data_IF_850354710324
#
_entry.id   IF_850354710324
#
_cell.length_a   1.000
_cell.length_b   1.000
_cell.length_c   1.000
_cell.angle_alpha   90.00
_cell.angle_beta   90.00
_cell.angle_gamma   90.00
#
_symmetry.space_group_name_H-M   'P 1'
#
loop_
_entity.id
_entity.type
_entity.pdbx_description
1 polymer ?
#
# COMPACT_ATOMS: atom_id res chain seq x y z
N UNK A 1 6.45 17.58 -15.69
CA UNK A 1 6.18 16.28 -15.06
C UNK A 1 5.79 14.82 -15.48
N UNK A 2 6.13 13.92 -15.23
CA UNK A 2 5.74 12.47 -16.06
C UNK A 2 4.08 12.38 -16.34
N UNK A 3 3.83 12.19 -17.60
CA UNK A 3 2.47 11.94 -17.84
C UNK A 3 2.66 10.08 -17.98
N UNK A 4 1.30 9.72 -17.34
CA UNK A 4 0.90 8.28 -17.63
C UNK A 4 -0.11 7.83 -18.53
N UNK A 5 -0.18 6.98 -19.10
CA UNK A 5 -0.88 6.25 -19.88
C UNK A 5 -2.09 5.66 -19.20
N UNK A 6 -2.02 4.82 -18.27
CA UNK A 6 -2.87 4.16 -17.42
C UNK A 6 -2.81 4.28 -15.65
N UNK A 7 -3.39 4.06 -14.74
CA UNK A 7 -3.52 3.78 -13.62
C UNK A 7 -4.16 2.73 -13.13
N UNK A 8 -3.59 1.92 -11.47
CA UNK A 8 -4.06 1.14 -11.32
C UNK A 8 -3.78 1.22 -9.71
N UNK A 9 -4.64 0.83 -8.98
CA UNK A 9 -5.03 0.59 -7.54
C UNK A 9 -4.90 -1.28 -7.18
N UNK A 10 -4.10 -1.13 -6.73
CA UNK A 10 -4.38 -2.24 -5.67
C UNK A 10 -4.57 -2.44 -4.19
N UNK A 11 -5.41 -2.60 -4.36
CA UNK A 11 -6.40 -2.82 -2.19
C UNK A 11 -5.51 -4.14 -2.05
N UNK A 12 -5.03 -4.68 -0.91
CA UNK A 12 -3.89 -4.92 -0.37
C UNK A 12 -4.25 -6.10 0.75
N UNK A 13 -3.96 -7.39 0.92
CA UNK A 13 -4.71 -8.18 2.00
C UNK A 13 -3.37 -9.06 2.44
N UNK A 14 -2.74 -8.79 3.85
CA UNK A 14 -2.30 -10.00 4.17
C UNK A 14 -2.89 -10.91 5.01
N UNK A 15 -3.92 -11.44 4.65
CA UNK A 15 -5.02 -12.29 5.49
C UNK A 15 -3.81 -13.65 4.93
N UNK A 16 -4.26 -14.76 5.51
CA UNK A 16 -3.38 -16.40 6.11
C UNK A 16 -3.87 -17.28 4.89
N UNK A 17 -4.22 -16.78 3.83
CA UNK A 17 -5.15 -17.40 2.75
C UNK A 17 -4.40 -17.54 1.39
N UNK A 18 -4.19 -18.18 0.19
CA UNK A 18 -3.86 -18.29 -1.07
C UNK A 18 -4.28 -17.34 -1.92
N UNK A 19 -5.11 -16.75 -1.04
CA UNK A 19 -6.22 -16.24 -2.75
C UNK A 19 -7.65 -15.02 -1.63
N UNK A 20 -6.96 -14.14 -1.16
CA UNK A 20 -7.85 -13.54 -0.16
C UNK A 20 -8.94 -12.98 -0.59
N UNK A 21 -10.25 -12.56 0.11
CA UNK A 21 -11.33 -11.97 -0.58
C UNK A 21 -10.90 -10.67 -0.57
N UNK A 22 -9.51 -9.79 0.17
CA UNK A 22 -9.55 -8.35 0.29
C UNK A 22 -8.56 -8.26 -0.35
N UNK A 23 -7.71 -8.83 -1.44
CA UNK A 23 -7.57 -8.07 -3.13
C UNK A 23 -8.22 -7.84 -4.01
N UNK A 24 -8.32 -6.79 -4.43
CA UNK A 24 -8.59 -6.00 -5.60
C UNK A 24 -8.00 -5.24 -6.65
N UNK A 25 -8.46 -5.35 -7.75
CA UNK A 25 -7.40 -4.47 -8.84
C UNK A 25 -8.22 -3.70 -9.28
N UNK A 26 -7.87 -2.75 -9.71
CA UNK A 26 -9.07 -1.39 -10.39
C UNK A 26 -7.97 -1.11 -11.46
N UNK A 27 -8.08 -1.02 -12.61
CA UNK A 27 -7.63 0.25 -13.88
C UNK A 27 -8.11 1.13 -14.60
N UNK A 28 -7.84 2.00 -14.74
CA UNK A 28 -8.66 3.56 -15.75
C UNK A 28 -7.25 3.59 -16.44
N UNK A 29 -7.79 3.60 -17.86
CA UNK A 29 -7.08 4.69 -19.15
C UNK A 29 -6.88 5.88 -18.78
N UNK A 30 -6.28 6.31 -19.32
CA UNK A 30 -6.61 8.41 -19.58
C UNK A 30 -8.00 8.23 -20.19
N UNK A 31 -8.51 7.98 -20.98
CA UNK A 31 -9.91 7.88 -21.09
C UNK A 31 -10.98 6.41 -21.15
N UNK A 32 -12.23 6.95 -20.24
CA UNK A 32 -13.27 5.67 -19.92
C UNK A 32 -13.23 5.46 -18.34
N UNK A 33 -13.81 4.94 -17.88
CA UNK A 33 -14.23 4.41 -16.79
C UNK A 33 -13.39 3.32 -16.00
N UNK A 34 -13.20 3.73 -14.81
CA UNK A 34 -12.33 2.61 -14.13
C UNK A 34 -12.45 1.16 -14.18
N UNK A 35 -12.42 0.24 -14.25
CA UNK A 35 -12.73 -1.48 -14.51
C UNK A 35 -11.80 -2.37 -13.10
N UNK A 36 -12.70 -3.30 -12.86
CA UNK A 36 -11.89 -4.27 -11.87
C UNK A 36 -11.52 -5.54 -12.90
N UNK A 37 -10.02 -5.27 -12.70
CA UNK A 37 -9.36 -6.79 -13.38
C UNK A 37 -10.08 -7.90 -12.30
N UNK A 38 -10.68 -8.87 -12.64
CA UNK A 38 -11.92 -10.24 -12.13
C UNK A 38 -10.41 -11.72 -12.47
N UNK A 39 -10.00 -11.86 -12.06
CA UNK A 39 -8.97 -13.20 -12.42
C UNK A 39 -10.37 -14.10 -11.52
N UNK A 40 -10.23 -15.40 -11.94
CA UNK A 40 -10.54 -16.75 -11.97
C UNK A 40 -10.01 -17.73 -11.49
N UNK A 41 -10.35 -18.02 -10.03
CA UNK A 41 -10.97 -17.80 -9.07
C UNK A 41 -11.17 -16.62 -8.10
N UNK A 42 -9.84 -16.31 -8.21
CA UNK A 42 -9.67 -14.56 -7.19
C UNK A 42 -8.40 -13.69 -7.30
N UNK A 43 -7.48 -13.01 -6.96
CA UNK A 43 -6.40 -13.07 -6.94
C UNK A 43 -5.43 -13.42 -6.21
N UNK A 44 -4.38 -13.93 -6.10
CA UNK A 44 -3.25 -13.74 -5.33
C UNK A 44 -2.67 -13.47 -5.25
N UNK A 45 -1.25 -13.17 -3.78
CA UNK A 45 -0.13 -12.41 -4.12
C UNK A 45 0.73 -12.95 -4.83
N UNK A 46 0.83 -13.79 -5.48
CA UNK A 46 1.73 -14.47 -6.60
C UNK A 46 1.14 -13.97 -8.18
N UNK A 47 -0.03 -14.03 -8.09
CA UNK A 47 -0.68 -13.41 -9.18
C UNK A 47 -0.21 -11.92 -9.62
N UNK A 48 -0.60 -11.50 -8.30
CA UNK A 48 -0.03 -9.93 -8.27
C UNK A 48 1.02 -9.49 -9.06
N UNK A 49 2.48 -10.08 -8.25
CA UNK A 49 3.46 -10.13 -8.34
C UNK A 49 3.76 -10.41 -9.95
N UNK A 50 2.89 -11.51 -10.66
CA UNK A 50 3.44 -11.72 -11.74
C UNK A 50 2.53 -10.87 -13.08
N UNK A 51 1.72 -10.35 -12.56
CA UNK A 51 0.78 -9.56 -12.94
C UNK A 51 1.72 -8.12 -13.64
N UNK A 52 2.56 -7.73 -12.18
CA UNK A 52 3.32 -6.88 -12.35
C UNK A 52 4.65 -7.23 -13.23
N UNK A 53 5.23 -8.35 -13.52
CA UNK A 53 6.14 -8.33 -13.92
C UNK A 53 6.00 -8.32 -16.28
N UNK A 54 4.76 -9.23 -15.77
CA UNK A 54 4.27 -8.82 -17.54
C UNK A 54 4.23 -7.36 -17.62
N UNK A 55 3.57 -6.25 -16.79
CA UNK A 55 3.61 -4.85 -16.92
C UNK A 55 5.29 -4.24 -17.17
N UNK A 56 5.87 -4.68 -16.42
CA UNK A 56 7.54 -4.39 -16.53
C UNK A 56 8.00 -4.69 -17.78
N UNK A 57 8.19 -5.87 -18.31
CA UNK A 57 8.30 -6.65 -19.47
C UNK A 57 7.70 -5.94 -20.65
N UNK A 58 6.68 -5.18 -20.41
CA UNK A 58 6.10 -4.74 -21.54
C UNK A 58 6.19 -3.18 -21.90
N UNK A 59 7.12 -2.77 -20.82
CA UNK A 59 6.85 -1.19 -20.05
C UNK A 59 5.69 -0.53 -20.89
N UNK A 60 4.49 -0.92 -19.84
CA UNK A 60 3.40 -0.39 -19.70
C UNK A 60 3.52 0.70 -18.95
N UNK A 61 3.11 2.18 -19.84
CA UNK A 61 3.28 3.42 -19.05
C UNK A 61 1.91 2.94 -17.86
N UNK A 62 1.71 3.25 -16.49
CA UNK A 62 0.87 3.24 -16.01
C UNK A 62 1.44 3.37 -14.94
N UNK A 63 0.74 4.11 -14.08
CA UNK A 63 1.37 4.33 -12.35
C UNK A 63 0.47 3.52 -11.66
N UNK A 64 1.21 2.82 -10.40
CA UNK A 64 0.20 1.43 -9.63
C UNK A 64 0.28 2.12 -8.16
N UNK A 65 -1.09 2.40 -7.32
CA UNK A 65 -0.81 2.04 -6.34
C UNK A 65 -1.11 1.01 -5.75
N UNK A 66 -0.60 1.00 -4.14
CA UNK A 66 -0.42 -0.27 -3.51
C UNK A 66 -0.67 0.77 -1.64
N UNK A 67 -2.26 -0.04 -1.29
CA UNK A 67 -2.93 0.52 -0.14
C UNK A 67 -2.04 -0.66 0.91
N UNK A 68 -0.98 -0.44 0.87
CA UNK A 68 -0.02 -0.69 2.36
C UNK A 68 1.27 -0.49 2.28
N UNK A 69 1.58 -0.15 3.60
CA UNK A 69 3.46 0.29 3.73
C UNK A 69 4.10 -0.44 3.33
N UNK A 70 5.44 0.57 2.85
CA UNK A 70 6.57 -0.58 2.14
C UNK A 70 7.55 -0.22 2.88
N UNK A 71 7.62 0.25 3.99
CA UNK A 71 8.73 0.19 5.19
C UNK A 71 8.40 0.26 5.93
N UNK A 72 9.01 0.12 7.23
CA UNK A 72 8.74 0.32 8.69
C UNK A 72 8.75 1.23 9.28
N UNK A 73 8.62 2.26 10.13
CA UNK A 73 9.20 3.24 11.23
C UNK A 73 11.07 3.07 11.42
N UNK A 74 11.16 4.23 11.07
CA UNK A 74 12.61 3.98 11.42
C UNK A 74 13.57 5.64 12.27
N UNK A 75 12.94 6.44 11.57
CA UNK A 75 13.50 7.80 12.62
C UNK A 75 13.52 7.73 13.96
N UNK A 76 12.21 7.15 14.04
CA UNK A 76 12.12 7.87 15.72
C UNK A 76 13.31 6.43 16.82
N UNK A 77 13.57 5.53 16.40
CA UNK A 77 14.83 5.11 16.57
C UNK A 77 16.24 4.82 15.93
N UNK A 78 16.63 5.48 15.25
CA UNK A 78 17.46 5.26 14.31
C UNK A 78 17.47 3.74 13.65
N UNK A 79 16.45 3.01 13.68
CA UNK A 79 16.52 1.54 13.19
C UNK A 79 15.03 1.14 12.77
N UNK A 80 15.01 0.20 11.86
CA UNK A 80 13.66 -0.11 11.55
C UNK A 80 13.18 -1.27 12.68
N UNK A 81 14.14 -2.23 13.33
CA UNK A 81 14.47 -3.41 14.56
C UNK A 81 14.91 -3.19 15.14
N UNK A 82 15.18 -2.34 16.39
CA UNK A 82 15.95 -1.73 17.27
C UNK A 82 16.11 -3.18 18.10
N UNK A 83 17.93 -3.02 18.67
CA UNK A 83 17.95 -4.08 19.77
C UNK A 83 18.38 -5.22 18.56
N UNK A 84 18.01 -5.62 17.24
CA UNK A 84 18.84 -6.85 16.86
C UNK A 84 19.79 -5.97 15.86
N UNK A 85 20.61 -6.71 16.10
CA UNK A 85 21.96 -7.12 15.73
C UNK A 85 21.53 -6.81 13.94
N UNK A 86 20.90 -7.74 13.38
CA UNK A 86 20.95 -7.87 11.86
C UNK A 86 19.52 -6.80 11.64
N UNK A 87 19.18 -5.74 12.03
CA UNK A 87 18.34 -5.08 11.93
C UNK A 87 19.10 -4.17 10.54
N UNK A 88 18.04 -4.29 9.80
CA UNK A 88 18.26 -3.41 8.23
C UNK A 88 18.17 -2.17 8.48
N UNK A 89 19.32 -1.42 7.41
CA UNK A 89 19.28 0.25 7.53
C UNK A 89 18.53 0.89 6.06
N UNK A 90 18.07 0.16 5.28
CA UNK A 90 17.41 0.61 3.99
C UNK A 90 16.24 -0.71 3.56
N UNK A 91 15.10 -0.25 3.35
CA UNK A 91 13.87 -0.29 2.59
C UNK A 91 14.35 -2.19 2.29
N UNK A 92 14.92 -2.44 0.88
CA UNK A 92 15.24 -3.40 0.20
C UNK A 92 15.73 -4.25 1.16
N UNK A 93 17.17 -3.56 2.03
CA UNK A 93 17.49 -4.83 2.94
C UNK A 93 16.33 -5.47 4.21
N UNK A 94 15.68 -4.41 4.19
CA UNK A 94 14.22 -5.06 5.21
C UNK A 94 13.59 -5.89 4.30
N UNK A 95 13.49 -5.69 2.92
CA UNK A 95 12.66 -6.87 2.59
C UNK A 95 13.12 -8.16 2.43
N UNK A 96 14.42 -7.76 1.90
CA UNK A 96 14.99 -8.83 1.85
C UNK A 96 14.96 -9.99 3.09
N UNK A 97 15.58 -9.64 4.22
CA UNK A 97 15.54 -9.91 5.71
C UNK A 97 14.03 -10.70 6.16
N UNK A 98 13.00 -10.17 5.89
CA UNK A 98 11.45 -10.43 5.73
C UNK A 98 11.27 -11.68 4.92
N UNK A 99 11.28 -11.48 3.63
CA UNK A 99 11.44 -12.30 2.88
C UNK A 99 12.56 -13.75 2.62
N UNK A 100 13.47 -13.63 3.49
CA UNK A 100 14.63 -14.75 3.51
C UNK A 100 13.86 -15.64 5.01
N UNK A 101 13.60 -14.69 5.71
CA UNK A 101 12.83 -15.44 7.22
C UNK A 101 11.57 -16.28 6.68
N UNK A 102 10.80 -15.65 5.56
CA UNK A 102 9.72 -16.53 5.30
C UNK A 102 9.65 -17.14 4.11
N UNK A 103 11.02 -17.75 3.61
CA UNK A 103 10.82 -18.24 2.41
C UNK A 103 10.16 -19.78 2.39
N UNK A 104 9.96 -20.71 3.40
CA UNK A 104 8.71 -21.54 3.83
C UNK A 104 7.45 -21.12 3.82
N UNK A 105 6.87 -20.12 4.09
CA UNK A 105 5.54 -19.81 4.46
C UNK A 105 4.60 -19.77 2.79
N UNK A 106 3.80 -20.37 3.21
CA UNK A 106 3.25 -20.14 1.43
C UNK A 106 2.56 -18.95 1.55
N UNK A 107 2.19 -19.24 -0.16
CA UNK A 107 1.32 -17.58 -0.30
C UNK A 107 1.97 -16.40 -0.13
N UNK A 108 3.38 -16.41 -0.05
CA UNK A 108 4.12 -14.80 -0.15
C UNK A 108 3.29 -14.44 1.77
N UNK A 109 2.63 -15.28 2.46
CA UNK A 109 2.48 -15.10 3.93
C UNK A 109 3.81 -14.37 4.73
N UNK A 110 3.28 -14.31 5.89
CA UNK A 110 4.35 -13.58 6.82
C UNK A 110 4.60 -13.71 8.41
N UNK A 111 4.02 -15.56 8.43
CA UNK A 111 3.88 -16.07 9.57
C UNK A 111 5.38 -16.21 10.26
N UNK A 112 6.39 -17.02 9.94
CA UNK A 112 7.50 -17.10 10.03
C UNK A 112 8.17 -15.93 10.91
N UNK A 113 8.35 -15.15 9.71
CA UNK A 113 8.78 -12.91 10.56
C UNK A 113 8.07 -12.76 11.60
N UNK A 114 6.70 -12.94 12.13
CA UNK A 114 5.71 -12.60 13.20
C UNK A 114 6.35 -13.68 14.41
N UNK A 115 6.47 -14.41 14.10
CA UNK A 115 6.80 -15.33 15.11
C UNK A 115 8.44 -15.72 15.81
N UNK A 116 9.36 -14.98 14.85
CA UNK A 116 10.72 -15.02 15.05
C UNK A 116 11.32 -14.26 16.06
N UNK A 117 12.37 -14.97 16.98
CA UNK A 117 12.60 -14.51 18.36
C UNK A 117 13.14 -12.91 17.97
N UNK A 118 13.49 -12.33 17.06
CA UNK A 118 14.08 -10.93 17.21
C UNK A 118 12.31 -10.03 16.53
N UNK A 119 11.64 -10.64 15.45
CA UNK A 119 11.10 -9.84 14.47
C UNK A 119 9.48 -10.15 15.75
N UNK A 120 9.53 -10.63 16.68
CA UNK A 120 7.95 -10.76 17.42
C UNK A 120 8.24 -9.53 18.30
N UNK A 121 9.65 -9.38 19.30
CA UNK A 121 9.42 -8.08 20.37
C UNK A 121 8.64 -7.13 19.66
N UNK A 122 8.70 -6.71 18.68
CA UNK A 122 8.25 -5.26 17.92
C UNK A 122 6.81 -5.12 17.34
N UNK A 123 6.29 -6.97 17.71
CA UNK A 123 4.62 -6.63 17.61
C UNK A 123 3.80 -6.48 18.56
N UNK A 124 2.50 -5.92 18.06
CA UNK A 124 1.38 -6.68 19.13
C UNK A 124 0.42 -7.98 18.78
N UNK A 125 0.61 -8.54 19.09
CA UNK A 125 0.33 -10.12 18.71
C UNK A 125 -1.32 -10.44 18.87
N UNK A 126 -1.78 -10.03 20.39
CA UNK A 126 -3.11 -10.21 21.10
C UNK A 126 -3.20 -9.08 21.85
N UNK A 127 -4.30 -9.07 22.30
CA UNK A 127 -4.17 -8.28 23.63
C UNK A 127 -3.32 -8.50 25.00
N UNK A 128 -3.49 -9.91 25.25
CA UNK A 128 -2.23 -10.53 26.16
C UNK A 128 -0.58 -10.92 25.50
N UNK A 129 -0.48 -10.32 24.32
CA UNK A 129 1.06 -11.39 23.95
C UNK A 129 1.06 -9.21 22.81
N UNK A 130 2.23 -9.07 23.72
CA UNK A 130 2.73 -7.62 23.25
C UNK A 130 4.42 -7.98 23.50
N UNK A 131 4.93 -7.55 22.03
CA UNK A 131 6.68 -7.88 22.07
C UNK A 131 6.88 -7.14 22.86
N UNK A 132 8.44 -6.99 23.69
CA UNK A 132 8.88 -6.11 25.00
C UNK A 132 9.53 -4.87 23.87
N UNK A 133 9.11 -4.86 22.70
CA UNK A 133 9.81 -3.69 22.12
C UNK A 133 8.71 -3.16 21.38
N UNK A 134 7.33 -3.26 21.56
CA UNK A 134 6.50 -2.73 20.85
C UNK A 134 6.03 -1.33 21.85
N UNK A 135 6.67 -0.35 21.47
CA UNK A 135 6.73 0.92 21.79
C UNK A 135 5.41 1.97 21.55
N UNK A 136 5.06 3.02 22.36
CA UNK A 136 3.94 4.11 21.94
C UNK A 136 2.72 4.11 22.25
N UNK A 137 2.69 2.82 22.57
CA UNK A 137 0.93 2.87 23.45
C UNK A 137 0.08 1.51 21.82
N UNK A 138 0.65 2.60 20.74
CA UNK A 138 -0.16 1.82 19.22
C UNK A 138 0.86 1.64 18.54
N UNK A 139 2.50 1.25 18.91
CA UNK A 139 3.14 0.97 18.22
C UNK A 139 3.43 2.14 17.51
N UNK A 140 4.89 2.08 17.52
CA UNK A 140 5.78 3.16 16.05
C UNK A 140 5.07 3.39 14.98
N UNK A 141 5.35 4.71 14.58
CA UNK A 141 4.91 5.44 13.37
C UNK A 141 6.04 5.76 12.16
N UNK A 142 5.95 5.78 11.09
CA UNK A 142 6.92 6.80 10.28
C UNK A 142 6.01 7.75 10.31
N UNK A 143 7.04 8.91 9.86
CA UNK A 143 6.98 10.16 9.83
C UNK A 143 6.03 10.62 8.76
N UNK A 144 5.91 10.06 7.58
CA UNK A 144 4.40 10.35 6.99
C UNK A 144 3.09 9.78 7.80
N UNK A 145 2.85 8.91 8.50
CA UNK A 145 1.79 8.13 9.65
C UNK A 145 1.96 9.33 10.39
N UNK A 146 2.92 9.69 11.38
CA UNK A 146 2.62 11.08 12.30
C UNK A 146 1.99 12.46 11.55
N UNK A 147 2.31 12.66 10.80
CA UNK A 147 1.77 14.12 9.85
C UNK A 147 0.75 13.74 9.26
N UNK A 148 0.57 12.42 8.77
CA UNK A 148 -0.82 12.31 8.36
C UNK A 148 -2.27 12.64 9.64
N UNK A 149 -1.65 12.18 10.88
CA UNK A 149 -2.10 12.08 12.16
C UNK A 149 -2.55 13.64 12.19
N UNK A 150 -1.41 14.14 12.45
CA UNK A 150 -1.25 15.62 12.93
C UNK A 150 -1.60 16.84 12.14
N UNK A 151 -2.07 16.43 10.75
CA UNK A 151 -2.82 17.08 9.81
C UNK A 151 -3.76 16.76 9.32
N UNK A 152 -4.62 15.60 10.37
CA UNK A 152 -5.46 15.13 10.29
C UNK A 152 -6.24 14.71 8.38
N UNK A 153 -5.23 14.60 8.01
CA UNK A 153 -5.23 13.92 6.10
C UNK A 153 -5.63 12.56 6.14
N UNK A 154 -5.02 11.54 7.46
CA UNK A 154 -5.51 10.27 7.37
C UNK A 154 -5.66 10.10 8.98
N UNK A 155 -6.24 8.67 9.12
CA UNK A 155 -6.03 7.86 10.55
C UNK A 155 -5.19 6.65 10.51
N UNK A 156 -3.60 6.74 10.05
CA UNK A 156 -2.55 5.83 9.88
C UNK A 156 -2.83 4.79 11.15
N UNK A 157 -2.58 3.45 11.17
CA UNK A 157 -2.47 2.50 12.31
C UNK A 157 -0.49 2.41 12.09
N UNK A 158 0.01 2.08 12.98
CA UNK A 158 1.19 1.23 12.89
C UNK A 158 1.03 -0.04 12.39
N UNK A 159 2.17 -0.24 11.58
CA UNK A 159 2.59 -1.11 11.15
C UNK A 159 2.36 -2.51 12.35
N UNK A 160 3.11 -2.25 13.50
CA UNK A 160 3.48 -3.18 14.43
C UNK A 160 2.71 -3.50 14.68
N UNK A 161 1.36 -3.36 14.92
CA UNK A 161 -0.47 -3.25 15.26
C UNK A 161 -0.73 -4.68 14.58
N UNK A 162 -0.73 -5.95 15.04
CA UNK A 162 -1.49 -7.27 14.35
C UNK A 162 -2.97 -7.15 14.72
N UNK A 163 -3.36 -6.57 15.99
CA UNK A 163 -4.93 -6.62 15.94
C UNK A 163 -5.58 -5.83 15.88
N UNK A 164 -6.87 -5.91 15.58
CA UNK A 164 -8.10 -5.51 15.43
C UNK A 164 -8.14 -4.65 14.24
N UNK A 165 -9.41 -4.52 13.85
CA UNK A 165 -10.00 -4.04 12.22
C UNK A 165 -8.93 -3.37 11.78
N UNK A 166 -7.97 -1.99 11.80
CA UNK A 166 -7.37 -1.12 11.63
C UNK A 166 -6.06 -2.01 11.55
N UNK A 167 -5.53 -3.12 11.89
CA UNK A 167 -4.24 -3.90 11.67
C UNK A 167 -4.00 -3.67 10.36
N UNK A 168 -2.61 -3.41 9.85
CA UNK A 168 -1.88 -3.38 8.78
C UNK A 168 -0.71 -4.01 8.31
N UNK A 169 -0.08 -4.22 9.58
CA UNK A 169 1.34 -4.77 9.77
C UNK A 169 1.79 -6.19 8.92
N UNK A 170 0.47 -7.25 8.82
CA UNK A 170 0.58 -8.23 7.78
C UNK A 170 0.10 -8.00 6.43
N UNK A 171 -0.18 -7.10 6.20
CA UNK A 171 -0.29 -6.11 5.09
C UNK A 171 1.05 -5.87 4.24
N UNK A 172 1.50 -5.02 4.88
CA UNK A 172 2.53 -4.53 4.79
C UNK A 172 3.91 -5.40 4.80
N UNK A 173 3.86 -6.35 5.97
CA UNK A 173 4.95 -7.63 5.79
C UNK A 173 5.16 -8.34 4.40
N UNK A 174 3.37 -8.64 3.97
CA UNK A 174 3.23 -9.84 2.83
C UNK A 174 3.95 -9.00 1.48
N UNK A 175 2.94 -7.29 1.72
CA UNK A 175 4.07 -6.43 0.73
C UNK A 175 5.30 -6.14 0.55
N UNK A 176 6.32 -6.16 0.78
CA UNK A 176 7.70 -6.34 1.53
C UNK A 176 8.28 -7.53 0.55
N UNK A 177 7.50 -8.39 0.88
CA UNK A 177 7.93 -9.90 0.28
C UNK A 177 7.53 -10.09 -0.92
N UNK A 178 6.24 -9.93 -1.80
CA UNK A 178 6.36 -9.25 -2.92
C UNK A 178 7.43 -8.21 -3.51
N UNK A 179 7.45 -6.99 -3.09
CA UNK A 179 8.64 -5.78 -3.36
C UNK A 179 10.03 -6.59 -3.73
N UNK A 180 10.30 -7.24 -2.70
CA UNK A 180 11.57 -7.88 -2.98
C UNK A 180 11.87 -8.91 -3.88
N UNK A 181 10.73 -9.39 -4.32
CA UNK A 181 10.56 -10.41 -5.47
C UNK A 181 10.26 -9.81 -7.01
N UNK A 182 10.20 -8.10 -7.02
CA UNK A 182 10.43 -8.06 -8.33
C UNK A 182 11.73 -7.63 -8.25
N UNK A 183 12.40 -7.54 -7.75
CA UNK A 183 13.69 -7.37 -7.62
C UNK A 183 14.36 -6.47 -8.89
N UNK A 184 13.28 -5.30 -8.25
CA UNK A 184 13.59 -3.92 -9.01
C UNK A 184 13.24 -3.81 -10.64
N UNK A 185 12.33 -4.70 -10.82
CA UNK A 185 11.94 -4.38 -12.26
C UNK A 185 10.80 -3.82 -12.29
N UNK A 186 10.19 -2.93 -11.48
CA UNK A 186 9.46 -1.79 -11.46
C UNK A 186 10.23 -0.60 -10.17
N UNK A 187 10.35 0.71 -11.22
CA UNK A 187 11.12 1.81 -10.03
C UNK A 187 9.70 1.68 -8.86
N UNK A 188 10.26 1.92 -7.42
CA UNK A 188 9.05 2.54 -6.07
C UNK A 188 9.46 4.19 -6.16
N UNK A 189 8.42 5.30 -6.39
CA UNK A 189 8.82 6.08 -5.92
C UNK A 189 7.72 6.00 -4.13
N UNK A 190 8.91 6.88 -3.06
CA UNK A 190 9.85 7.31 -3.48
C UNK A 190 11.77 7.11 -3.29
N UNK A 191 11.35 6.03 -3.35
CA UNK A 191 12.76 4.89 -2.89
C UNK A 191 13.95 5.29 -4.21
N UNK A 192 13.10 5.03 -5.10
CA UNK A 192 13.62 5.07 -6.64
C UNK A 192 13.17 6.02 -7.25
N UNK A 193 14.13 6.92 -7.94
CA UNK A 193 13.71 7.82 -9.45
C UNK A 193 12.45 7.25 -10.10
N UNK A 194 11.81 8.30 -10.42
CA UNK A 194 10.63 8.11 -11.90
C UNK A 194 11.49 8.09 -13.20
N UNK A 195 11.66 6.65 -13.93
CA UNK A 195 11.74 6.64 -15.11
C UNK A 195 10.50 7.56 -15.96
N UNK A 196 11.75 8.22 -17.22
CA UNK A 196 10.68 8.60 -18.76
C UNK A 196 9.22 7.56 -18.99
N UNK A 197 9.44 6.22 -18.67
CA UNK A 197 8.31 5.52 -19.69
C UNK A 197 8.54 4.15 -18.68
N UNK A 198 7.57 3.60 -19.04
CA UNK A 198 7.36 2.03 -18.43
C UNK A 198 6.64 2.44 -16.69
N UNK A 199 6.18 1.16 -16.20
CA UNK A 199 5.46 1.07 -14.49
C UNK A 199 6.64 1.97 -13.75
N UNK A 200 5.45 2.60 -12.88
CA UNK A 200 5.93 3.08 -11.67
C UNK A 200 5.29 2.43 -10.28
N UNK A 201 5.30 2.32 -9.35
CA UNK A 201 4.71 2.17 -7.90
C UNK A 201 4.59 3.52 -6.68
N UNK A 202 3.68 3.63 -5.89
CA UNK A 202 3.73 4.30 -5.22
C UNK A 202 2.77 3.93 -4.17
N UNK A 203 2.93 3.94 -2.70
CA UNK A 203 2.56 3.68 -1.42
C UNK A 203 1.06 4.35 -2.09
N UNK A 204 0.04 4.38 -1.09
CA UNK A 204 -1.05 5.14 -1.55
C UNK A 204 -1.98 4.92 -0.01
N UNK A 205 -2.96 5.40 0.06
CA UNK A 205 -4.13 5.44 1.34
C UNK A 205 -5.56 5.54 0.62
N UNK A 206 -5.83 4.28 0.36
CA UNK A 206 -7.42 4.42 0.04
C UNK A 206 -8.51 5.06 0.43
N UNK A 207 -8.39 5.63 1.91
CA UNK A 207 -9.28 6.92 2.49
C UNK A 207 -9.08 8.07 1.63
N UNK A 208 -7.85 8.61 1.43
CA UNK A 208 -7.87 9.82 1.14
C UNK A 208 -8.37 9.65 -0.24
N UNK A 209 -8.11 8.54 -1.42
CA UNK A 209 -8.90 8.79 -2.62
C UNK A 209 -10.32 9.07 -2.34
N UNK A 210 -10.87 8.25 -1.03
CA UNK A 210 -12.27 8.66 -0.65
C UNK A 210 -12.72 9.82 -0.23
N UNK A 211 -12.18 10.77 0.07
CA UNK A 211 -12.54 11.85 0.80
C UNK A 211 -12.26 12.66 -0.31
N UNK A 212 -11.51 12.52 -0.90
CA UNK A 212 -10.90 13.37 -2.66
C UNK A 212 -12.41 13.37 -3.17
N UNK A 213 -13.03 11.97 -3.32
CA UNK A 213 -14.32 11.58 -4.05
C UNK A 213 -15.83 12.24 -2.96
N UNK A 214 -15.58 12.77 -1.55
CA UNK A 214 -16.30 13.26 -1.36
C UNK A 214 -16.91 12.59 -0.23
N UNK A 215 -17.01 11.40 -0.24
CA UNK A 215 -17.20 10.57 1.10
C UNK A 215 -16.61 11.09 2.50
N UNK A 216 -18.05 11.33 3.22
CA UNK A 216 -18.03 11.88 4.62
C UNK A 216 -17.02 10.91 5.13
N UNK A 217 -16.34 11.88 6.14
CA UNK A 217 -15.21 11.45 7.47
C UNK A 217 -15.87 10.61 8.03
N UNK A 218 -15.03 9.23 8.29
CA UNK A 218 -15.43 8.16 9.08
C UNK A 218 -16.23 6.67 8.37
N UNK A 219 -17.19 7.38 7.06
CA UNK A 219 -17.44 6.47 6.43
C UNK A 219 -16.90 6.62 4.81
N UNK A 220 -15.83 5.95 4.69
CA UNK A 220 -14.99 6.27 3.66
C UNK A 220 -15.01 4.82 2.43
N UNK A 221 -16.06 4.13 3.32
CA UNK A 221 -16.39 2.87 2.24
C UNK A 221 -17.51 2.77 1.67
N UNK A 222 -18.25 2.67 0.51
CA UNK A 222 -19.41 2.57 -0.42
C UNK A 222 -19.69 0.97 -0.94
N UNK A 223 -21.06 0.32 -0.28
CA UNK A 223 -21.17 -0.81 -0.80
C UNK A 223 -22.39 -0.68 -1.48
N UNK A 224 -22.55 -0.18 -2.74
CA UNK A 224 -23.50 0.03 -3.48
C UNK A 224 -22.81 1.25 -5.25
N UNK A 225 -23.77 0.49 -5.83
CA UNK A 225 -23.82 1.18 -6.96
C UNK A 225 -23.89 2.74 -6.54
N UNK A 226 -24.73 3.57 -6.62
CA UNK A 226 -25.05 4.72 -6.39
C UNK A 226 -24.37 5.72 -5.60
N UNK A 227 -23.44 5.20 -4.44
CA UNK A 227 -22.47 5.82 -3.72
C UNK A 227 -20.97 5.89 -4.69
N UNK A 228 -20.62 4.57 -5.70
CA UNK A 228 -19.87 4.07 -5.86
C UNK A 228 -19.92 5.40 -7.17
N UNK A 229 -21.01 5.76 -7.76
CA UNK A 229 -21.13 6.20 -9.13
C UNK A 229 -21.37 7.87 -9.05
N UNK A 230 -22.02 7.95 -7.61
CA UNK A 230 -21.60 9.77 -6.69
C UNK A 230 -20.24 9.91 -6.18
N UNK A 231 -19.36 9.09 -5.94
CA UNK A 231 -17.91 9.38 -5.93
C UNK A 231 -17.51 9.42 -7.76
N UNK A 232 -17.47 8.67 -8.39
CA UNK A 232 -16.65 8.91 -9.07
C UNK A 232 -16.78 10.63 -9.93
N UNK A 233 -18.35 10.15 -9.67
CA UNK A 233 -18.53 11.98 -10.84
C UNK A 233 -18.06 12.96 -9.85
N UNK A 234 -17.92 12.84 -8.73
CA UNK A 234 -17.20 13.98 -7.87
C UNK A 234 -15.65 13.59 -8.42
N UNK A 235 -15.10 12.94 -8.77
CA UNK A 235 -13.81 12.67 -9.36
C UNK A 235 -14.13 13.25 -10.48
N UNK A 236 -14.64 13.66 -11.75
CA UNK A 236 -15.13 13.71 -13.08
C UNK A 236 -14.81 12.67 -13.76
N UNK A 237 -15.15 11.44 -13.34
CA UNK A 237 -14.60 10.25 -13.66
C UNK A 237 -16.16 9.21 -14.11
N UNK A 238 -16.40 8.89 -15.46
CA UNK A 238 -17.07 8.02 -15.69
C UNK A 238 -17.67 6.96 -15.00
N UNK A 239 -18.45 6.41 -14.96
CA UNK A 239 -19.34 5.61 -14.56
C UNK A 239 -18.72 3.69 -14.54
N UNK A 240 -18.55 3.43 -14.18
CA UNK A 240 -18.24 1.80 -14.56
C UNK A 240 -19.05 1.00 -14.76
N UNK A 241 -18.94 0.06 -15.74
CA UNK A 241 -20.26 -1.43 -15.68
C UNK A 241 -20.39 -2.16 -14.07
N UNK A 242 -21.61 -2.40 -14.84
CA UNK A 242 -21.88 -2.98 -13.17
C UNK A 242 -21.85 -4.06 -12.54
N UNK A 243 -20.79 -3.70 -11.34
CA UNK A 243 -20.37 -5.14 -10.90
C UNK A 243 -20.99 -6.24 -9.88
N UNK A 244 -20.29 -7.26 -10.51
CA UNK A 244 -20.98 -8.14 -9.96
C UNK A 244 -21.10 -8.49 -8.22
N UNK A 245 -20.57 -7.51 -7.60
CA UNK A 245 -21.12 -7.26 -5.85
C UNK A 245 -20.43 -6.00 -5.52
N UNK A 246 -20.83 -5.64 -4.58
CA UNK A 246 -20.33 -3.75 -4.37
C UNK A 246 -20.00 -3.83 -2.95
N UNK A 247 -18.54 -4.44 -2.46
CA UNK A 247 -17.72 -4.50 -1.75
C UNK A 247 -16.88 -3.39 -1.54
N UNK A 248 -16.37 -3.30 -0.19
CA UNK A 248 -15.36 -2.28 0.40
C UNK A 248 -13.74 -1.77 -0.92
N UNK A 249 -13.46 -3.45 -0.75
CA UNK A 249 -12.19 -3.56 -1.49
C UNK A 249 -12.23 -3.28 -2.97
N UNK A 250 -13.49 -3.84 -3.92
CA UNK A 250 -13.70 -3.09 -4.97
C UNK A 250 -13.83 -1.91 -5.37
N UNK A 251 -14.48 -1.43 -4.77
CA UNK A 251 -15.19 0.11 -4.85
C UNK A 251 -14.24 0.93 -4.22
N UNK A 252 -13.34 0.91 -3.27
CA UNK A 252 -12.22 1.44 -3.01
C UNK A 252 -11.04 1.33 -4.16
N UNK A 253 -11.13 0.67 -4.85
CA UNK A 253 -9.77 0.21 -5.56
C UNK A 253 -10.46 1.07 -7.18
N UNK A 254 -11.55 1.05 -6.97
CA UNK A 254 -12.06 1.42 -8.75
C UNK A 254 -11.84 3.44 -8.17
N UNK A 255 -12.27 3.77 -6.84
CA UNK A 255 -12.79 4.73 -6.86
C UNK A 255 -11.29 6.00 -6.76
N UNK A 256 -9.96 4.61 -5.90
CA UNK A 256 -8.70 5.45 -5.95
C UNK A 256 -7.97 4.97 -6.86
N UNK A 257 -8.38 4.21 -8.44
CA UNK A 257 -7.84 4.21 -9.47
C UNK A 257 -8.35 5.31 -10.51
N UNK A 258 -9.02 5.89 -10.25
CA UNK A 258 -10.07 7.09 -10.75
C UNK A 258 -9.55 8.75 -10.15
N UNK A 259 -8.93 8.70 -9.00
CA UNK A 259 -8.51 9.45 -8.15
C UNK A 259 -6.84 9.61 -8.39
N UNK A 260 -6.42 8.79 -8.44
CA UNK A 260 -4.80 8.46 -8.99
C UNK A 260 -4.67 9.31 -10.32
N UNK A 261 -5.55 9.44 -11.89
CA UNK A 261 -5.69 10.15 -12.37
C UNK A 261 -5.34 11.34 -12.37
N UNK A 262 -6.11 12.30 -11.64
CA UNK A 262 -6.06 13.62 -10.96
C UNK A 262 -4.61 13.72 -10.07
N UNK A 263 -4.42 13.20 -9.63
CA UNK A 263 -3.51 13.31 -8.08
C UNK A 263 -2.37 13.29 -8.49
N UNK A 264 -1.92 12.62 -9.70
CA UNK A 264 -0.73 12.36 -11.07
C UNK A 264 0.12 13.51 -11.48
N UNK A 265 -1.33 14.32 -11.76
CA UNK A 265 -0.97 16.03 -11.97
C UNK A 265 -0.83 16.64 -11.43
N UNK A 266 -0.74 16.77 -10.05
CA UNK A 266 -0.28 17.39 -8.88
C UNK A 266 1.02 17.47 -8.35
N UNK A 267 2.06 17.99 -8.44
CA UNK A 267 3.19 18.39 -8.27
C UNK A 267 4.07 18.50 -7.02
N UNK A 268 2.54 18.98 -5.78
CA UNK A 268 2.91 18.74 -4.64
C UNK A 268 3.06 17.75 -4.07
N UNK A 269 2.07 16.43 -4.54
CA UNK A 269 1.91 15.12 -4.11
C UNK A 269 3.28 14.41 -5.00
N UNK A 270 3.91 14.96 -5.52
CA UNK A 270 5.31 14.32 -5.68
C UNK A 270 6.98 15.10 -4.89
N UNK A 271 6.13 16.04 -4.36
CA UNK A 271 7.84 16.87 -3.32
C UNK A 271 6.95 17.27 -1.98
N UNK A 272 6.02 16.84 -1.35
CA UNK A 272 5.72 17.04 -0.05
C UNK A 272 6.96 18.14 0.90
N UNK A 273 6.88 19.25 1.05
CA UNK A 273 7.54 19.58 1.94
C UNK A 273 8.20 18.78 2.77
N UNK A 274 7.40 18.06 3.56
CA UNK A 274 8.29 17.30 5.18
C UNK A 274 8.99 16.49 4.57
N UNK A 275 8.48 15.55 3.32
CA UNK A 275 9.09 14.90 3.13
C UNK A 275 10.80 15.17 2.86
N UNK A 276 11.75 15.04 3.19
CA UNK A 276 13.49 15.34 3.10
C UNK A 276 13.79 13.79 2.16
N UNK A 277 14.90 13.87 1.94
CA UNK A 277 15.53 13.16 0.91
C UNK A 277 15.83 11.74 2.18
N UNK A 278 16.42 11.77 3.36
CA UNK A 278 16.57 10.98 4.11
C UNK A 278 14.98 9.87 4.28
N UNK A 279 13.97 10.94 4.68
CA UNK A 279 12.66 9.88 4.83
C UNK A 279 12.34 9.58 3.01
N UNK A 280 12.44 9.81 2.36
CA UNK A 280 12.20 9.24 1.29
C UNK A 280 13.04 7.74 1.16
N UNK A 281 14.22 8.03 1.53
CA UNK A 281 15.22 6.96 1.32
C UNK A 281 14.73 5.58 2.18
N UNK A 282 14.22 5.74 3.54
CA UNK A 282 14.02 5.00 4.92
C UNK A 282 13.09 4.58 4.71
N UNK A 283 11.66 5.39 4.87
CA UNK A 283 10.65 5.16 5.32
C UNK A 283 9.45 5.14 3.95
N UNK A 284 10.12 6.49 3.28
CA UNK A 284 9.01 6.15 1.67
C UNK A 284 8.24 6.95 2.30
N UNK A 285 7.25 6.97 1.39
CA UNK A 285 5.62 8.57 1.76
C UNK A 285 4.54 7.72 1.29
N UNK A 286 3.65 7.89 1.51
CA UNK A 286 2.03 7.90 0.76
C UNK A 286 1.95 8.58 -0.05
N UNK A 287 1.97 8.37 -1.08
CA UNK A 287 1.09 9.30 -1.91
C UNK A 287 0.17 10.19 -1.69
N UNK A 288 -0.25 11.23 -2.23
CA UNK A 288 -1.33 12.30 -1.91
C UNK A 288 -1.62 12.66 -0.24
N UNK A 289 -0.33 12.46 0.55
CA UNK A 289 -0.38 13.42 1.83
C UNK A 289 0.93 14.57 1.18
N UNK A 290 0.26 15.48 1.68
CA UNK A 290 1.09 16.89 1.78
C UNK A 290 1.81 17.89 3.52
#
# INVERSE_FOLDING_TARGET
>A
MRKYSQFACVDWSGAKTERPTGIAVATMNQDGPPSLLAPHPRWSRADIRDWLLKLAGARTDILIGFDLSMALPFFDMNAYLPQWDASPTTPRDLWRLIDNICDDDPHLGSSSFVAHPEGKRHFRHSKNHIGDLFEGGTGRLRVVEQHQRDTKQAKSASCFNLIGAAQVGKSSLTGMRMLHQLDGAIPIWPFDPIPESGPVIVEIYTTVAAWAAGLPKGRSKTRNRAGLVQALKTLGSPAPARLASYDDHSTDALITAAWMQQAAQDERLWKPPVMTAEIAEKEGWTFGII
#
